data_IF_316578443042
#
_entry.id   IF_316578443042
#
_cell.length_a   1.000
_cell.length_b   1.000
_cell.length_c   1.000
_cell.angle_alpha   90.00
_cell.angle_beta   90.00
_cell.angle_gamma   90.00
#
_symmetry.space_group_name_H-M   'P 1'
#
loop_
_entity.id
_entity.type
_entity.pdbx_description
1 polymer ?
#
# COMPACT_ATOMS: atom_id res chain seq x y z
N UNK A 1 32.93 59.75 -28.32
CA UNK A 1 33.32 58.11 -29.42
C UNK A 1 31.87 58.18 -30.01
N UNK A 2 31.86 57.92 -31.68
CA UNK A 2 31.53 57.73 -32.47
C UNK A 2 31.00 55.99 -32.71
N UNK A 3 29.97 56.20 -33.12
CA UNK A 3 28.65 55.39 -32.76
C UNK A 3 28.09 53.72 -33.58
N UNK A 4 27.16 53.34 -33.69
CA UNK A 4 26.44 52.74 -34.79
C UNK A 4 26.80 51.10 -35.42
N UNK A 5 26.41 50.46 -35.92
CA UNK A 5 24.80 50.80 -36.49
C UNK A 5 24.50 49.48 -37.18
N UNK A 6 23.03 49.47 -37.02
CA UNK A 6 22.14 48.70 -37.72
C UNK A 6 22.94 48.53 -39.39
N UNK A 7 22.40 47.12 -40.06
CA UNK A 7 22.31 47.32 -41.37
C UNK A 7 21.92 46.05 -42.11
N UNK A 8 20.59 46.48 -42.72
CA UNK A 8 19.55 45.17 -43.28
C UNK A 8 19.81 45.84 -45.19
N UNK A 9 19.90 44.69 -45.82
CA UNK A 9 19.94 44.69 -47.19
C UNK A 9 20.01 42.97 -47.65
N UNK A 10 19.63 42.82 -48.78
CA UNK A 10 18.24 42.86 -49.43
C UNK A 10 17.88 41.51 -50.62
N UNK A 11 16.53 41.65 -50.94
CA UNK A 11 16.41 40.55 -51.53
C UNK A 11 16.55 41.03 -53.08
N UNK A 12 17.22 39.03 -53.89
CA UNK A 12 17.31 39.12 -55.27
C UNK A 12 17.08 37.53 -56.15
N UNK A 13 16.06 37.52 -56.52
CA UNK A 13 15.75 36.47 -57.07
C UNK A 13 16.88 35.77 -58.40
N UNK A 14 16.65 34.48 -58.54
CA UNK A 14 17.03 33.65 -59.93
C UNK A 14 17.01 32.35 -60.19
N UNK A 15 16.30 31.15 -60.55
CA UNK A 15 16.22 30.11 -60.94
C UNK A 15 17.64 29.36 -60.96
N UNK A 16 17.70 27.96 -61.25
CA UNK A 16 16.34 27.17 -62.35
C UNK A 16 16.75 25.72 -61.71
N UNK A 17 15.65 24.86 -61.38
CA UNK A 17 15.72 23.22 -61.66
C UNK A 17 16.67 22.68 -61.96
N UNK A 18 17.35 21.71 -61.66
CA UNK A 18 17.76 20.19 -62.30
C UNK A 18 17.32 19.27 -61.28
N UNK A 19 16.58 18.37 -62.58
CA UNK A 19 16.14 16.48 -61.93
C UNK A 19 16.90 15.87 -60.69
N UNK A 20 15.89 14.58 -60.60
CA UNK A 20 16.08 13.30 -59.61
C UNK A 20 16.85 12.87 -59.80
N UNK A 21 17.56 11.84 -58.85
CA UNK A 21 17.81 10.36 -59.13
C UNK A 21 17.87 9.82 -57.53
N UNK A 22 16.38 9.04 -57.96
CA UNK A 22 16.06 7.90 -56.91
C UNK A 22 17.38 7.39 -56.81
N UNK A 23 17.80 7.22 -55.49
CA UNK A 23 18.52 6.09 -54.38
C UNK A 23 17.53 5.61 -52.92
N UNK A 24 16.69 5.17 -53.50
CA UNK A 24 16.09 4.36 -52.12
C UNK A 24 17.01 4.24 -50.79
N UNK A 25 16.70 4.90 -50.00
CA UNK A 25 16.45 4.86 -48.58
C UNK A 25 14.99 4.27 -48.61
N UNK A 26 14.51 3.15 -48.25
CA UNK A 26 14.04 2.63 -47.24
C UNK A 26 14.33 3.70 -46.14
N UNK A 27 12.84 4.34 -45.77
CA UNK A 27 13.04 4.70 -44.20
C UNK A 27 11.90 3.36 -43.72
N UNK A 28 12.68 2.58 -43.33
CA UNK A 28 12.33 1.73 -42.06
C UNK A 28 11.72 2.77 -41.08
N UNK A 29 10.35 3.11 -41.09
CA UNK A 29 9.89 3.41 -39.83
C UNK A 29 9.59 1.99 -39.15
N UNK A 30 10.58 1.59 -38.62
CA UNK A 30 10.41 0.64 -37.11
C UNK A 30 9.51 1.25 -36.83
N UNK A 31 8.24 0.44 -36.80
CA UNK A 31 7.06 0.65 -35.85
C UNK A 31 7.04 -0.34 -34.87
N UNK A 32 8.32 0.15 -33.96
CA UNK A 32 8.85 0.06 -32.44
C UNK A 32 7.25 0.30 -31.84
N UNK A 33 6.29 -0.30 -32.07
CA UNK A 33 5.23 -0.57 -30.56
C UNK A 33 5.56 -1.13 -29.19
N UNK A 34 6.90 -1.04 -28.87
CA UNK A 34 7.00 -1.51 -27.83
C UNK A 34 5.64 -0.83 -26.69
N UNK A 35 4.96 -2.24 -26.20
CA UNK A 35 3.69 -2.08 -25.59
C UNK A 35 4.93 -1.90 -24.44
N UNK A 36 4.89 -0.46 -23.88
CA UNK A 36 5.26 0.17 -22.63
C UNK A 36 4.83 -0.79 -21.45
N UNK A 37 5.41 -1.75 -21.07
CA UNK A 37 4.61 -2.51 -19.63
C UNK A 37 4.04 -1.23 -18.51
N UNK A 38 3.07 -0.70 -18.53
CA UNK A 38 2.69 0.17 -17.00
C UNK A 38 2.98 -0.81 -15.81
N UNK A 39 3.66 -0.48 -14.83
CA UNK A 39 4.02 -1.07 -13.80
C UNK A 39 2.91 -0.91 -12.93
N UNK A 40 2.45 0.35 -12.86
CA UNK A 40 1.11 0.60 -12.05
C UNK A 40 0.03 -0.69 -12.87
N UNK A 41 -0.14 -0.09 -14.06
CA UNK A 41 -1.67 -1.36 -14.55
C UNK A 41 -1.30 -2.63 -14.17
N UNK A 42 -0.12 -3.03 -14.44
CA UNK A 42 0.17 -4.76 -13.64
C UNK A 42 0.00 -4.82 -12.03
N UNK A 43 0.59 -3.62 -11.25
CA UNK A 43 -0.02 -3.76 -9.34
C UNK A 43 -1.10 -3.89 -9.64
N UNK A 44 -2.55 -2.85 -10.33
CA UNK A 44 -3.47 -2.62 -10.25
C UNK A 44 -4.37 -3.90 -10.49
N UNK A 45 -3.75 -4.46 -11.21
CA UNK A 45 -4.51 -6.34 -11.76
C UNK A 45 -4.42 -7.11 -10.45
N UNK A 46 -2.91 -7.20 -10.44
CA UNK A 46 -2.71 -8.11 -9.10
C UNK A 46 -3.43 -8.16 -7.72
N UNK A 47 -3.98 -6.67 -7.52
CA UNK A 47 -4.42 -6.21 -6.48
C UNK A 47 -5.73 -6.35 -6.85
N UNK A 48 -6.24 -6.52 -7.96
CA UNK A 48 -7.68 -7.02 -7.86
C UNK A 48 -7.88 -8.19 -8.11
N UNK A 49 -7.03 -8.93 -8.32
CA UNK A 49 -7.37 -10.30 -8.15
C UNK A 49 -7.00 -10.80 -6.82
N UNK A 50 -6.63 -10.29 -5.98
CA UNK A 50 -6.44 -10.45 -4.37
C UNK A 50 -7.60 -10.01 -3.99
N UNK A 51 -8.36 -8.54 -4.06
CA UNK A 51 -9.06 -8.04 -3.55
C UNK A 51 -10.38 -8.88 -4.32
N UNK A 52 -10.44 -9.53 -5.14
CA UNK A 52 -11.18 -10.88 -5.74
C UNK A 52 -11.54 -11.73 -4.59
N UNK A 53 -9.81 -12.71 -4.78
CA UNK A 53 -10.16 -13.73 -4.27
C UNK A 53 -10.36 -13.61 -2.29
N UNK A 54 -10.08 -12.41 -1.70
CA UNK A 54 -10.44 -12.45 -0.66
C UNK A 54 -11.97 -12.22 -0.53
N UNK A 55 -13.09 -11.70 -1.26
CA UNK A 55 -14.32 -11.34 -1.68
C UNK A 55 -14.67 -12.93 -1.64
N UNK A 56 -14.37 -13.65 -2.59
CA UNK A 56 -14.75 -14.69 -2.42
C UNK A 56 -14.39 -16.04 -2.09
N UNK A 57 -13.56 -15.65 -1.15
CA UNK A 57 -13.46 -16.85 0.23
C UNK A 57 -13.70 -16.21 1.60
N UNK A 58 -14.48 -15.03 1.32
CA UNK A 58 -15.06 -14.52 2.66
C UNK A 58 -13.51 -13.98 3.67
N UNK A 59 -12.45 -14.12 3.37
CA UNK A 59 -11.44 -13.95 3.96
C UNK A 59 -10.68 -12.80 3.77
N UNK A 60 -11.58 -11.77 3.49
CA UNK A 60 -11.45 -10.08 3.87
C UNK A 60 -11.29 -9.39 5.37
N UNK A 61 -11.39 -10.27 6.60
CA UNK A 61 -11.42 -10.66 7.69
C UNK A 61 -10.22 -11.40 8.60
N UNK A 62 -9.76 -11.10 9.22
CA UNK A 62 -8.94 -11.59 10.21
C UNK A 62 -8.85 -11.24 11.71
N UNK A 63 -9.04 -12.74 12.12
CA UNK A 63 -8.78 -12.77 13.28
C UNK A 63 -7.96 -12.02 14.55
N UNK A 64 -7.48 -10.90 15.17
CA UNK A 64 -7.01 -10.54 15.80
C UNK A 64 -6.86 -10.78 17.44
N UNK A 65 -5.42 -11.08 18.10
CA UNK A 65 -5.63 -11.57 19.43
C UNK A 65 -6.13 -10.81 20.09
N UNK A 66 -6.48 -11.57 21.40
CA UNK A 66 -7.06 -10.87 22.52
C UNK A 66 -5.96 -9.05 23.33
N UNK A 67 -6.99 -8.13 23.37
CA UNK A 67 -6.22 -7.15 23.94
C UNK A 67 -6.64 -7.08 25.83
N UNK A 68 -5.28 -6.99 26.12
CA UNK A 68 -5.16 -6.95 28.00
C UNK A 68 -4.14 -5.92 28.36
N UNK A 69 -5.05 -5.20 29.28
CA UNK A 69 -4.13 -4.03 29.86
C UNK A 69 -4.43 -3.97 31.37
N UNK A 70 -3.92 -4.08 32.40
CA UNK A 70 -3.61 -3.57 33.49
C UNK A 70 -2.69 -2.54 34.15
N UNK A 71 -3.51 -1.64 34.85
CA UNK A 71 -2.39 -0.74 35.32
C UNK A 71 -2.86 -0.25 37.27
N UNK A 72 -1.88 0.32 37.31
CA UNK A 72 -1.72 0.97 39.12
C UNK A 72 -1.37 1.73 39.19
N UNK A 73 -1.84 3.12 40.12
CA UNK A 73 -1.46 4.22 40.48
C UNK A 73 -1.79 4.33 41.83
N UNK A 74 -1.08 4.00 42.93
CA UNK A 74 -1.01 4.15 44.01
C UNK A 74 -2.40 2.79 44.93
N UNK A 75 -3.54 3.54 45.20
CA UNK A 75 -4.67 2.19 45.54
C UNK A 75 -5.78 2.34 44.72
N UNK A 76 -5.20 2.90 43.24
CA UNK A 76 -6.49 3.22 42.23
C UNK A 76 -5.66 1.66 41.23
N UNK A 77 -6.25 0.60 41.04
CA UNK A 77 -6.09 -0.96 40.13
C UNK A 77 -7.37 -0.20 38.81
N UNK A 78 -6.94 -0.39 37.74
CA UNK A 78 -7.78 -0.05 36.45
C UNK A 78 -7.00 -1.26 35.28
N UNK A 79 -8.05 -1.27 34.96
CA UNK A 79 -7.69 -2.02 33.30
C UNK A 79 -8.36 -1.92 31.72
N UNK A 80 -8.14 -2.94 31.04
CA UNK A 80 -9.40 -3.02 29.63
C UNK A 80 -9.09 -4.24 29.45
N UNK A 81 -9.93 -5.42 29.20
CA UNK A 81 -9.72 -6.56 28.63
C UNK A 81 -10.88 -6.67 27.09
N UNK A 82 -10.23 -6.66 25.84
CA UNK A 82 -11.00 -7.16 25.06
C UNK A 82 -11.13 -8.32 24.21
N UNK A 83 -11.59 -8.74 24.17
CA UNK A 83 -11.62 -10.37 23.48
C UNK A 83 -12.58 -10.22 21.95
N UNK A 84 -12.56 -11.33 21.45
CA UNK A 84 -13.29 -11.77 19.78
C UNK A 84 -12.93 -10.66 19.02
N UNK A 85 -11.53 -10.53 18.85
CA UNK A 85 -11.40 -9.34 18.07
C UNK A 85 -11.46 -9.72 16.72
N UNK A 86 -11.62 -8.67 16.05
CA UNK A 86 -11.67 -9.22 13.86
C UNK A 86 -11.10 -7.82 13.66
N UNK A 87 -10.27 -7.86 12.74
CA UNK A 87 -9.98 -6.84 11.65
C UNK A 87 -10.97 -7.03 10.47
N UNK A 88 -11.28 -5.88 9.38
CA UNK A 88 -11.89 -5.36 8.25
C UNK A 88 -11.09 -4.47 7.96
N UNK A 89 -11.24 -3.80 6.86
CA UNK A 89 -11.90 -4.97 5.44
C UNK A 89 -10.70 -5.21 4.81
N UNK A 90 -9.96 -6.34 4.25
CA UNK A 90 -8.58 -6.49 3.55
C UNK A 90 -9.06 -6.06 1.59
N UNK A 91 -10.12 -6.35 1.69
CA UNK A 91 -10.60 -6.27 0.33
C UNK A 91 -10.74 -4.70 -0.36
N UNK A 92 -10.99 -4.26 0.77
CA UNK A 92 -10.97 -2.67 0.29
C UNK A 92 -8.75 -2.04 0.02
N UNK A 93 -8.02 -2.92 0.14
CA UNK A 93 -6.48 -2.94 -0.67
C UNK A 93 -6.67 -2.14 -1.58
N UNK A 94 -5.70 -0.93 -2.04
CA UNK A 94 -6.03 -0.07 -2.99
C UNK A 94 -4.44 0.78 -3.30
N UNK A 95 -3.56 0.83 -4.15
CA UNK A 95 -2.69 1.75 -4.24
C UNK A 95 -3.13 2.65 -4.02
N UNK A 96 -2.07 3.38 -3.91
CA UNK A 96 -1.84 4.87 -2.88
C UNK A 96 -0.89 5.67 -3.63
N UNK A 97 -0.25 5.48 -4.42
CA UNK A 97 0.81 6.15 -5.16
C UNK A 97 1.52 5.83 -6.45
N UNK A 98 2.21 6.19 -7.59
CA UNK A 98 2.70 5.43 -8.61
C UNK A 98 3.72 4.00 -7.58
N UNK A 99 3.95 2.81 -8.62
CA UNK A 99 5.02 1.88 -8.13
C UNK A 99 6.08 2.24 -9.11
N UNK A 100 7.18 2.30 -8.26
CA UNK A 100 8.05 2.08 -8.66
C UNK A 100 8.93 0.86 -8.92
N UNK A 101 9.32 1.25 -10.39
CA UNK A 101 10.86 -0.11 -10.71
C UNK A 101 12.08 -0.05 -11.05
N UNK A 102 12.75 -0.64 -10.13
CA UNK A 102 13.98 -0.22 -10.23
C UNK A 102 14.74 -1.62 -11.21
N UNK A 103 15.22 -1.38 -12.01
CA UNK A 103 16.32 -2.78 -13.05
C UNK A 103 17.69 -2.98 -12.16
N UNK A 104 18.11 -4.35 -12.42
CA UNK A 104 19.55 -4.26 -11.75
C UNK A 104 20.05 -5.38 -13.30
N UNK A 105 21.47 -5.69 -13.07
CA UNK A 105 21.61 -5.98 -13.97
C UNK A 105 20.96 -7.63 -14.15
N UNK A 106 20.64 -8.58 -12.61
CA UNK A 106 20.42 -9.90 -13.10
C UNK A 106 18.50 -9.33 -11.89
N UNK A 107 18.26 -8.66 -12.10
CA UNK A 107 16.71 -8.18 -11.13
C UNK A 107 16.20 -7.31 -11.59
N UNK A 108 14.80 -7.18 -11.02
CA UNK A 108 14.07 -6.19 -11.04
C UNK A 108 13.40 -5.51 -9.71
N UNK A 109 13.28 -5.17 -9.19
CA UNK A 109 12.85 -4.79 -8.01
C UNK A 109 11.39 -3.69 -7.95
N UNK A 110 10.32 -4.21 -7.93
CA UNK A 110 8.81 -3.14 -7.71
C UNK A 110 8.48 -3.08 -6.32
N UNK A 111 8.71 -1.92 -5.89
CA UNK A 111 8.41 -1.19 -4.55
C UNK A 111 6.80 -0.53 -4.88
N UNK A 112 5.55 -0.34 -3.98
CA UNK A 112 4.79 -0.02 -4.37
C UNK A 112 4.12 0.81 -2.60
N UNK A 113 3.33 1.48 -2.53
CA UNK A 113 2.84 1.78 -1.28
C UNK A 113 1.10 1.40 -1.61
N UNK A 114 0.38 0.98 -0.90
CA UNK A 114 -1.11 0.87 -0.90
C UNK A 114 -1.89 1.26 0.50
N UNK A 115 -2.74 1.33 0.54
CA UNK A 115 -3.77 1.66 1.61
C UNK A 115 -5.13 0.80 1.54
N UNK A 116 -5.70 0.88 2.96
CA UNK A 116 -7.20 0.12 3.00
C UNK A 116 -8.44 1.11 2.89
N UNK A 117 -8.98 1.01 2.16
CA UNK A 117 -10.42 2.93 1.62
C UNK A 117 -11.30 2.52 3.18
N UNK A 118 -10.89 1.35 3.87
CA UNK A 118 -12.11 1.21 5.20
C UNK A 118 -10.66 0.23 5.96
N UNK A 119 -10.50 0.90 7.09
CA UNK A 119 -9.45 0.11 8.33
C UNK A 119 -10.57 -0.11 9.90
N UNK A 120 -10.71 -1.20 10.14
CA UNK A 120 -11.44 -1.25 10.99
C UNK A 120 -11.88 -2.47 12.15
N UNK A 121 -11.35 -2.65 13.67
CA UNK A 121 -11.31 -3.35 14.55
C UNK A 121 -12.34 -3.40 15.30
N UNK A 122 -12.85 -4.26 15.60
CA UNK A 122 -14.11 -4.95 16.33
C UNK A 122 -13.56 -5.49 17.50
N UNK A 123 -14.05 -5.44 18.26
CA UNK A 123 -13.58 -6.64 19.60
C UNK A 123 -15.21 -6.80 19.70
N UNK A 124 -15.93 -7.97 19.87
CA UNK A 124 -16.85 -8.43 19.98
C UNK A 124 -17.36 -8.35 21.96
N UNK A 125 -16.36 -8.28 22.23
CA UNK A 125 -16.40 -8.06 24.15
C UNK A 125 -15.56 -7.59 24.67
N UNK A 126 -15.40 -6.20 25.62
CA UNK A 126 -14.59 -4.98 25.66
C UNK A 126 -14.89 -4.89 27.45
N UNK A 127 -14.39 -5.65 28.15
CA UNK A 127 -14.43 -4.98 30.04
C UNK A 127 -13.45 -3.96 29.69
N UNK A 128 -13.89 -2.70 30.74
CA UNK A 128 -13.38 -1.79 31.34
C UNK A 128 -13.18 -1.54 32.66
N UNK A 129 -12.22 -1.69 33.64
CA UNK A 129 -12.91 -1.50 35.13
C UNK A 129 -11.90 0.04 35.90
N UNK A 130 -11.92 0.19 37.00
CA UNK A 130 -11.18 0.99 37.96
C UNK A 130 -11.92 0.58 39.47
N UNK A 131 -11.02 0.29 40.06
CA UNK A 131 -11.36 -0.37 41.47
C UNK A 131 -12.63 -1.02 41.08
N UNK A 132 -13.56 -0.73 41.73
CA UNK A 132 -14.83 -1.75 41.91
C UNK A 132 -16.30 -1.38 40.63
N UNK A 133 -15.85 0.03 40.46
CA UNK A 133 -16.53 0.30 38.74
C UNK A 133 -15.64 -0.53 37.64
N UNK A 134 -17.15 -1.29 36.61
CA UNK A 134 -16.46 -1.83 35.83
C UNK A 134 -18.06 -1.86 34.39
N UNK A 135 -17.39 -1.18 32.95
CA UNK A 135 -18.42 -1.49 32.34
C UNK A 135 -17.73 -2.75 31.20
N UNK A 136 -19.02 -2.99 30.21
CA UNK A 136 -18.48 -4.02 29.60
C UNK A 136 -19.11 -3.84 28.18
N UNK A 137 -18.88 -3.57 26.69
CA UNK A 137 -19.26 -3.57 25.73
C UNK A 137 -18.38 -3.35 24.57
N UNK A 138 -19.20 -3.21 23.02
CA UNK A 138 -18.30 -4.03 22.28
C UNK A 138 -17.51 -2.86 21.98
N UNK A 139 -16.15 -2.79 21.58
CA UNK A 139 -14.73 -1.64 21.35
C UNK A 139 -14.91 -1.72 19.82
N UNK A 140 -15.11 -0.78 19.50
CA UNK A 140 -14.47 -0.47 18.06
C UNK A 140 -13.18 0.70 17.61
N UNK A 141 -12.13 0.07 16.69
CA UNK A 141 -10.94 1.06 16.35
C UNK A 141 -10.91 1.51 15.11
N UNK A 142 -11.19 2.42 14.29
CA UNK A 142 -11.37 2.59 13.12
C UNK A 142 -9.81 3.55 13.25
N UNK A 143 -9.28 2.85 11.63
CA UNK A 143 -8.37 3.58 11.61
C UNK A 143 -8.08 4.54 10.27
N UNK A 144 -8.19 5.57 10.47
CA UNK A 144 -8.46 6.96 8.91
C UNK A 144 -7.38 6.92 8.10
N UNK A 145 -5.98 6.71 8.39
CA UNK A 145 -4.96 6.69 8.07
C UNK A 145 -3.93 5.33 8.24
N UNK A 146 -3.64 5.11 6.78
CA UNK A 146 -2.80 3.63 6.88
C UNK A 146 -1.97 3.79 5.62
N UNK A 147 -0.23 2.95 5.56
CA UNK A 147 -0.16 2.69 4.41
C UNK A 147 0.62 1.46 5.00
N UNK A 148 0.95 0.74 3.54
CA UNK A 148 1.33 -0.49 3.58
C UNK A 148 2.41 -0.67 2.38
N UNK A 149 3.49 -0.68 3.08
CA UNK A 149 4.92 -0.86 1.70
C UNK A 149 4.71 -2.26 1.35
N UNK A 150 4.69 -2.99 -0.19
CA UNK A 150 5.02 -4.31 -0.82
C UNK A 150 6.39 -3.99 -1.54
N UNK A 151 7.30 -4.93 -1.50
CA UNK A 151 8.56 -5.23 -2.21
C UNK A 151 8.41 -6.38 -2.41
N UNK A 152 8.44 -6.63 -4.08
CA UNK A 152 8.33 -7.52 -4.69
C UNK A 152 9.52 -7.22 -5.55
N UNK A 153 10.29 -8.77 -5.69
CA UNK A 153 11.27 -8.88 -6.49
C UNK A 153 11.06 -10.26 -7.64
N UNK A 154 11.76 -9.71 -8.62
CA UNK A 154 11.73 -10.48 -9.80
C UNK A 154 13.49 -10.56 -10.28
N UNK A 155 13.83 -12.41 -10.10
CA UNK A 155 15.13 -12.52 -10.29
C UNK A 155 14.90 -13.29 -11.96
N UNK A 156 16.41 -13.04 -12.10
CA UNK A 156 16.16 -14.04 -13.66
C UNK A 156 17.80 -14.62 -13.36
N UNK A 157 17.58 -16.05 -13.94
CA UNK A 157 19.35 -17.05 -14.09
C UNK A 157 18.77 -17.67 -14.95
N UNK A 158 19.54 -17.27 -16.35
CA UNK A 158 19.23 -18.00 -17.62
C UNK A 158 17.70 -17.86 -17.75
N UNK A 159 17.62 -18.97 -18.26
CA UNK A 159 15.86 -19.27 -18.36
C UNK A 159 14.84 -19.61 -17.55
N UNK A 160 15.35 -19.24 -16.35
CA UNK A 160 15.02 -19.22 -14.90
C UNK A 160 14.72 -17.89 -14.53
N UNK A 161 13.03 -17.43 -14.13
CA UNK A 161 12.61 -16.14 -14.09
C UNK A 161 11.95 -16.62 -12.73
N UNK A 162 12.27 -15.75 -11.43
CA UNK A 162 11.24 -16.06 -10.38
C UNK A 162 10.87 -14.85 -9.47
N UNK A 163 9.48 -14.61 -9.04
CA UNK A 163 9.13 -13.18 -8.16
C UNK A 163 8.70 -13.93 -6.99
N UNK A 164 9.32 -13.29 -6.04
CA UNK A 164 9.12 -13.14 -4.81
C UNK A 164 8.64 -11.93 -4.11
N UNK A 165 7.73 -12.41 -3.21
CA UNK A 165 7.30 -11.36 -1.99
C UNK A 165 8.58 -10.98 -0.97
N UNK A 166 9.27 -9.72 -1.34
CA UNK A 166 9.79 -9.43 -0.01
C UNK A 166 9.81 -8.95 0.86
N UNK A 167 8.51 -8.51 1.11
CA UNK A 167 8.10 -7.98 1.88
C UNK A 167 6.18 -6.85 1.73
N UNK A 168 5.85 -6.83 2.80
CA UNK A 168 4.44 -6.46 2.68
C UNK A 168 4.38 -6.20 4.75
N UNK A 169 4.57 -5.05 4.52
CA UNK A 169 4.66 -3.84 5.91
C UNK A 169 4.12 -2.93 6.15
N UNK A 170 3.38 -2.92 7.10
CA UNK A 170 2.57 -1.54 7.62
C UNK A 170 3.14 -0.77 8.26
N UNK A 171 3.38 0.40 7.31
CA UNK A 171 4.74 2.01 7.63
C UNK A 171 3.67 2.49 8.38
N UNK A 172 2.03 2.62 8.61
CA UNK A 172 1.83 3.70 9.52
C UNK A 172 0.05 3.12 9.42
N UNK A 173 0.10 3.60 10.91
CA UNK A 173 -1.43 3.44 11.37
C UNK A 173 -1.70 4.68 11.95
N UNK A 174 -2.22 5.53 11.87
CA UNK A 174 -2.70 6.72 12.07
C UNK A 174 -4.22 7.23 12.17
N UNK A 175 -4.48 8.52 12.90
CA UNK A 175 -5.82 8.73 13.55
C UNK A 175 -6.96 8.37 13.58
N UNK A 176 -6.39 7.31 14.51
CA UNK A 176 -7.40 6.41 15.33
C UNK A 176 -8.40 6.76 16.21
N UNK A 177 -9.64 6.21 15.71
CA UNK A 177 -10.86 6.34 16.63
C UNK A 177 -11.81 5.73 16.97
N UNK A 178 -11.39 5.78 18.24
CA UNK A 178 -12.06 4.53 18.94
C UNK A 178 -13.15 4.55 19.93
N UNK A 179 -14.11 3.78 19.69
CA UNK A 179 -15.79 4.20 19.83
C UNK A 179 -16.19 2.70 21.07
N UNK A 180 -16.32 3.10 21.90
CA UNK A 180 -16.24 1.74 23.13
C UNK A 180 -17.60 2.70 23.94
N UNK A 181 -19.09 2.16 23.59
CA UNK A 181 -20.31 2.82 24.27
C UNK A 181 -20.01 2.61 25.76
N UNK A 182 -20.53 3.56 26.62
CA UNK A 182 -20.57 3.62 28.26
C UNK A 182 -19.55 3.84 28.64
N UNK A 183 -18.10 4.28 28.22
CA UNK A 183 -16.70 4.92 28.31
C UNK A 183 -17.04 6.07 29.32
N UNK A 184 -17.94 7.09 29.52
CA UNK A 184 -18.37 8.09 30.21
C UNK A 184 -18.48 8.30 31.54
N UNK A 185 -18.74 6.54 32.24
CA UNK A 185 -18.47 6.34 33.51
C UNK A 185 -17.31 6.31 34.23
N UNK A 186 -16.02 5.87 33.05
CA UNK A 186 -14.59 5.93 33.52
C UNK A 186 -13.74 6.20 32.85
N UNK A 187 -13.94 7.81 32.45
CA UNK A 187 -13.00 8.78 31.61
C UNK A 187 -11.34 8.36 31.83
N UNK A 188 -10.92 8.25 33.49
CA UNK A 188 -9.69 7.89 33.65
C UNK A 188 -9.21 6.57 32.64
N UNK A 189 -9.78 5.76 32.48
CA UNK A 189 -9.48 4.32 31.68
C UNK A 189 -9.80 4.50 30.30
N UNK A 190 -10.61 5.36 29.87
CA UNK A 190 -10.58 5.93 28.47
C UNK A 190 -9.84 6.61 27.42
N UNK A 191 -9.12 7.59 28.51
CA UNK A 191 -7.50 8.34 28.30
C UNK A 191 -6.73 7.20 28.25
N UNK A 192 -6.33 6.40 28.46
CA UNK A 192 -5.39 5.31 29.17
C UNK A 192 -5.60 4.68 27.94
N UNK A 193 -6.93 4.31 27.89
CA UNK A 193 -6.95 3.19 26.89
C UNK A 193 -6.79 4.00 25.47
N UNK A 194 -7.12 5.02 24.73
CA UNK A 194 -6.72 5.83 23.57
C UNK A 194 -5.63 5.97 23.46
N UNK A 195 -4.60 6.46 24.58
CA UNK A 195 -2.86 6.32 24.44
C UNK A 195 -1.85 5.17 24.17
N UNK A 196 -2.84 3.78 25.09
CA UNK A 196 -2.32 2.94 25.19
C UNK A 196 -2.65 2.37 23.26
N UNK A 197 -3.76 2.26 22.82
CA UNK A 197 -4.10 1.82 21.71
C UNK A 197 -3.26 3.08 20.43
N UNK A 198 -2.75 3.83 20.73
CA UNK A 198 -2.02 4.81 19.75
C UNK A 198 -0.57 4.36 20.34
N UNK A 199 -0.08 3.93 21.19
CA UNK A 199 1.57 4.27 21.60
C UNK A 199 1.56 2.59 21.27
N UNK A 200 0.46 1.41 21.13
CA UNK A 200 0.61 0.33 21.28
C UNK A 200 -0.34 -0.67 20.55
N UNK A 201 -0.66 0.37 19.57
CA UNK A 201 -1.58 -0.59 18.52
C UNK A 201 -0.67 -1.41 17.77
N UNK A 202 -0.91 -2.83 18.64
CA UNK A 202 0.04 -3.81 18.83
C UNK A 202 0.55 -4.38 17.78
N UNK A 203 2.21 -4.51 18.37
CA UNK A 203 2.94 -5.26 16.92
C UNK A 203 2.32 -6.72 16.42
N UNK A 204 1.75 -7.55 17.60
CA UNK A 204 0.58 -8.68 17.13
C UNK A 204 -0.65 -8.38 16.27
N UNK A 205 -0.95 -7.34 16.65
CA UNK A 205 -2.30 -6.61 15.36
C UNK A 205 -1.50 -6.48 14.17
N UNK A 206 -0.54 -6.02 14.03
CA UNK A 206 0.36 -5.34 12.61
C UNK A 206 0.76 -7.20 12.03
N UNK A 207 1.61 -7.66 13.08
CA UNK A 207 2.42 -9.05 12.68
C UNK A 207 0.92 -10.03 11.99
N UNK A 208 -0.02 -10.14 12.39
CA UNK A 208 -0.99 -10.66 12.18
C UNK A 208 -1.72 -10.49 10.96
N UNK A 209 -1.66 -9.04 10.51
CA UNK A 209 -2.02 -8.34 9.53
C UNK A 209 -1.21 -8.40 8.34
N UNK A 210 -0.06 -7.86 8.77
CA UNK A 210 1.12 -8.57 7.70
C UNK A 210 1.12 -9.82 6.87
N UNK A 211 1.32 -10.99 7.79
CA UNK A 211 0.83 -12.33 7.78
C UNK A 211 -0.47 -12.26 6.77
N UNK A 212 -1.30 -12.75 7.01
CA UNK A 212 -2.61 -12.44 6.18
C UNK A 212 -1.96 -12.16 5.00
N UNK A 213 -1.77 -10.76 4.75
CA UNK A 213 -1.39 -9.98 3.82
C UNK A 213 -0.43 -10.51 2.91
N UNK A 214 0.68 -10.86 3.22
CA UNK A 214 1.77 -11.76 2.61
C UNK A 214 1.28 -13.00 2.22
N UNK A 215 0.55 -13.94 2.79
CA UNK A 215 -0.16 -14.60 2.66
C UNK A 215 -0.88 -15.04 1.37
N UNK A 216 -1.57 -13.58 1.22
CA UNK A 216 -2.42 -13.70 0.03
C UNK A 216 -1.97 -13.01 -1.30
N UNK A 217 -1.08 -12.36 -0.93
CA UNK A 217 0.21 -11.34 -1.81
C UNK A 217 0.77 -12.77 -2.83
N UNK A 218 1.45 -13.30 -2.02
CA UNK A 218 1.99 -14.45 -2.62
C UNK A 218 1.71 -15.74 -3.17
N UNK A 219 0.31 -15.93 -2.60
CA UNK A 219 -0.91 -17.10 -3.49
C UNK A 219 -1.24 -16.04 -5.01
N UNK A 220 -1.59 -14.82 -5.16
CA UNK A 220 -1.98 -14.68 -6.73
C UNK A 220 -0.66 -13.98 -7.07
N UNK A 221 0.44 -14.06 -6.49
CA UNK A 221 1.78 -13.39 -7.34
C UNK A 221 2.40 -14.92 -8.11
N UNK A 222 2.32 -16.13 -7.52
CA UNK A 222 2.42 -17.27 -7.94
C UNK A 222 1.37 -17.85 -9.45
N UNK A 223 0.20 -16.95 -9.45
CA UNK A 223 -0.74 -16.84 -11.04
C UNK A 223 -0.23 -15.77 -11.99
N UNK A 224 0.15 -15.02 -11.63
CA UNK A 224 1.06 -13.79 -12.61
C UNK A 224 2.17 -14.47 -13.28
N UNK A 225 2.96 -13.81 -14.04
CA UNK A 225 4.34 -13.90 -15.22
C UNK A 225 4.75 -12.81 -14.68
N UNK A 226 5.24 -12.36 -13.42
CA UNK A 226 5.79 -11.01 -13.90
C UNK A 226 7.22 -10.82 -14.67
N UNK A 227 7.70 -11.88 -14.66
CA UNK A 227 8.70 -12.20 -15.55
C UNK A 227 9.01 -11.76 -17.05
N UNK A 228 7.27 -11.07 -17.59
CA UNK A 228 7.04 -10.32 -19.20
C UNK A 228 7.74 -8.96 -18.59
N UNK A 229 7.57 -8.23 -17.59
CA UNK A 229 8.42 -7.24 -17.37
C UNK A 229 9.95 -6.95 -17.59
N UNK A 230 10.45 -7.83 -17.93
CA UNK A 230 11.92 -8.19 -18.42
C UNK A 230 12.47 -8.61 -19.39
N UNK A 231 11.41 -8.71 -20.52
CA UNK A 231 11.64 -9.10 -21.81
C UNK A 231 11.47 -8.22 -22.67
#
# INVERSE_FOLDING_TARGET
>A
DNPECFKRYTMTHLCLTVLLIVSGTSTFTNADNEEKVNINDMVDMLLEDVTNSLSETNSGSVTVPDLERTFRKSFLKGGLKATRGVFSDLTTLKRTGNATLVLNDDSATVKVFLGLGKMQLEFGHCRAWLSKLSTSDRLTINVNRNSIEVKITITIDGDNCQTTLDDAKINEFGDLKVVLKNLGKIKFVADRLVDWIVNHFDDKIRVALESKLKSVLEKELKKHNLCSLLK
#
